data_IF_817335978327
#
_entry.id   IF_817335978327
#
_cell.length_a   1.000
_cell.length_b   1.000
_cell.length_c   1.000
_cell.angle_alpha   90.00
_cell.angle_beta   90.00
_cell.angle_gamma   90.00
#
_symmetry.space_group_name_H-M   'P 1'
#
loop_
_entity.id
_entity.type
_entity.pdbx_description
1 polymer ?
#
# COMPACT_ATOMS: atom_id res chain seq x y z
N UNK A 1 -24.63 -3.30 -5.17
CA UNK A 1 -24.14 -3.19 -6.64
C UNK A 1 -22.47 -2.97 -6.74
N UNK A 2 -21.73 -4.19 -7.68
CA UNK A 2 -19.97 -3.96 -7.48
C UNK A 2 -19.61 -2.92 -7.93
N UNK A 3 -19.04 -2.09 -7.46
CA UNK A 3 -18.60 -0.87 -7.89
C UNK A 3 -17.70 -0.88 -8.87
N UNK A 4 -16.95 -0.48 -9.88
CA UNK A 4 -16.39 -0.87 -11.04
C UNK A 4 -15.19 0.51 -10.47
N UNK A 5 -13.61 0.35 -10.67
CA UNK A 5 -12.76 1.00 -10.83
C UNK A 5 -12.12 0.98 -11.89
N UNK A 6 -11.91 2.33 -12.99
CA UNK A 6 -10.71 1.53 -13.98
C UNK A 6 -9.42 2.42 -13.86
N UNK A 7 -8.79 1.68 -13.77
CA UNK A 7 -7.29 2.55 -13.55
C UNK A 7 -6.50 3.20 -14.63
N UNK A 8 -5.81 4.25 -14.80
CA UNK A 8 -5.00 4.79 -15.91
C UNK A 8 -4.01 3.71 -16.52
N UNK A 9 -3.66 2.53 -16.23
CA UNK A 9 -3.76 1.53 -17.45
C UNK A 9 -4.81 1.08 -18.34
N UNK A 10 -6.11 1.60 -18.24
CA UNK A 10 -7.14 0.66 -18.97
C UNK A 10 -7.71 -0.37 -18.17
N UNK A 11 -7.10 -1.03 -16.81
CA UNK A 11 -7.91 -2.38 -16.48
C UNK A 11 -8.76 -1.91 -15.51
N UNK A 12 -9.81 -2.66 -15.45
CA UNK A 12 -10.91 -2.82 -14.70
C UNK A 12 -10.57 -3.64 -13.26
N UNK A 13 -11.05 -3.05 -12.55
CA UNK A 13 -10.98 -3.71 -11.47
C UNK A 13 -12.67 -3.53 -10.47
N UNK A 14 -13.18 -4.87 -10.29
CA UNK A 14 -14.28 -4.65 -8.94
C UNK A 14 -14.25 -4.89 -7.82
N UNK A 15 -14.59 -4.44 -7.42
CA UNK A 15 -14.64 -4.06 -5.98
C UNK A 15 -15.66 -4.91 -4.86
N UNK A 16 -15.02 -5.58 -4.56
CA UNK A 16 -15.60 -6.91 -3.30
C UNK A 16 -15.92 -6.32 -1.60
N UNK A 17 -14.75 -6.79 -1.15
CA UNK A 17 -15.03 -6.58 0.78
C UNK A 17 -14.41 -5.21 0.75
N UNK A 18 -15.37 -5.18 1.85
CA UNK A 18 -14.31 -3.87 2.96
C UNK A 18 -13.33 -4.55 3.30
N UNK A 19 -12.15 -4.17 2.97
CA UNK A 19 -10.78 -4.30 4.17
C UNK A 19 -10.49 -3.56 5.37
N UNK A 20 -11.00 -1.98 5.03
CA UNK A 20 -10.73 -1.42 6.43
C UNK A 20 -12.06 -0.35 6.50
N UNK A 21 -12.76 -0.14 7.18
CA UNK A 21 -13.29 0.78 7.19
C UNK A 21 -12.64 2.06 7.84
N UNK A 22 -13.45 3.15 6.89
CA UNK A 22 -13.03 4.76 7.92
C UNK A 22 -14.28 5.19 8.58
N UNK A 23 -14.03 5.57 9.33
CA UNK A 23 -15.31 6.07 10.36
C UNK A 23 -15.95 7.52 10.53
N UNK A 24 -15.18 8.39 10.06
CA UNK A 24 -15.38 9.30 9.69
C UNK A 24 -16.02 9.82 7.83
N UNK A 25 -15.49 8.88 6.94
CA UNK A 25 -15.97 9.02 5.74
C UNK A 25 -15.82 7.24 5.22
N UNK A 26 -16.59 6.93 5.06
CA UNK A 26 -17.23 5.75 4.02
C UNK A 26 -16.31 5.26 2.59
N UNK A 27 -16.02 7.00 1.63
CA UNK A 27 -15.22 7.07 0.57
C UNK A 27 -13.63 6.42 0.78
N UNK A 28 -13.59 6.66 2.06
CA UNK A 28 -12.06 7.15 2.53
C UNK A 28 -11.41 5.40 2.89
N UNK A 29 -12.27 4.48 2.78
CA UNK A 29 -12.52 2.96 3.23
C UNK A 29 -11.37 2.05 2.63
N UNK A 30 -10.69 1.23 2.69
CA UNK A 30 -9.66 0.80 1.62
C UNK A 30 -10.82 -0.80 1.21
N UNK A 31 -11.00 -0.79 -0.10
CA UNK A 31 -11.75 -2.04 -0.71
C UNK A 31 -11.15 -3.12 -1.26
N UNK A 32 -11.32 -4.69 -1.13
CA UNK A 32 -10.65 -5.34 -2.24
C UNK A 32 -11.40 -5.47 -3.12
N UNK A 33 -10.77 -5.13 -4.29
CA UNK A 33 -11.30 -5.76 -5.66
C UNK A 33 -10.23 -6.85 -6.26
N UNK A 34 -11.05 -7.60 -7.46
CA UNK A 34 -10.54 -8.36 -8.19
C UNK A 34 -10.47 -7.92 -9.78
N UNK A 35 -9.21 -8.54 -10.34
CA UNK A 35 -9.01 -7.94 -11.60
C UNK A 35 -8.23 -8.89 -12.31
N UNK A 36 -8.26 -9.87 -13.51
CA UNK A 36 -7.75 -10.98 -13.88
C UNK A 36 -7.37 -11.74 -13.14
N UNK A 37 -8.47 -12.31 -12.42
CA UNK A 37 -8.04 -13.85 -11.15
C UNK A 37 -6.88 -13.25 -10.24
N UNK A 38 -6.60 -12.01 -10.07
CA UNK A 38 -6.07 -11.49 -9.01
C UNK A 38 -6.84 -10.48 -7.90
N UNK A 39 -6.41 -10.35 -7.01
CA UNK A 39 -6.70 -9.52 -6.04
C UNK A 39 -5.90 -8.34 -5.98
N UNK A 40 -6.76 -7.07 -5.47
CA UNK A 40 -6.40 -5.79 -4.97
C UNK A 40 -6.64 -5.54 -3.96
N UNK A 41 -6.05 -4.28 -3.98
CA UNK A 41 -6.18 -3.31 -2.15
C UNK A 41 -6.66 -2.15 -3.12
N UNK A 42 -8.07 -1.42 -3.33
CA UNK A 42 -8.10 -0.42 -3.52
C UNK A 42 -7.95 1.06 -2.19
N UNK A 43 -7.68 2.33 -2.58
CA UNK A 43 -7.21 3.14 -1.49
C UNK A 43 -7.99 4.11 -2.13
N UNK A 44 -8.88 4.66 -1.93
CA UNK A 44 -8.87 6.63 -2.06
C UNK A 44 -8.22 7.52 -0.89
N UNK A 45 -7.64 8.36 -1.60
CA UNK A 45 -6.72 9.36 -1.02
C UNK A 45 -6.53 11.02 -1.41
N UNK A 46 -6.34 11.43 0.24
CA UNK A 46 -6.16 13.03 -0.37
C UNK A 46 -5.14 13.24 -1.59
N UNK A 47 -5.56 14.30 -2.21
CA UNK A 47 -4.75 14.82 -3.67
C UNK A 47 -3.12 15.07 -2.73
N UNK A 48 -2.77 15.19 -1.89
CA UNK A 48 -1.08 15.42 -1.64
C UNK A 48 -0.62 13.94 -1.08
N UNK A 49 -1.56 12.88 -0.20
CA UNK A 49 -1.18 11.84 -0.48
C UNK A 49 -0.95 10.61 -1.81
N UNK A 50 -1.66 11.30 -2.72
CA UNK A 50 -1.78 10.52 -4.14
C UNK A 50 -0.76 11.40 -4.51
N UNK A 51 -0.20 12.63 -5.30
CA UNK A 51 0.86 12.87 -5.62
C UNK A 51 2.32 12.20 -5.04
N UNK A 52 2.45 11.91 -4.05
CA UNK A 52 3.32 11.60 -2.69
C UNK A 52 3.28 10.08 -2.95
N UNK A 53 2.42 9.66 -3.36
CA UNK A 53 2.60 7.83 -3.76
C UNK A 53 2.99 8.18 -5.23
N UNK A 54 2.50 8.54 -6.28
CA UNK A 54 2.86 8.58 -7.27
C UNK A 54 4.48 8.90 -7.82
N UNK A 55 4.76 9.75 -7.22
CA UNK A 55 6.43 10.54 -6.46
C UNK A 55 7.10 9.07 -6.50
N UNK A 56 6.62 8.31 -5.11
CA UNK A 56 7.74 7.60 -4.80
C UNK A 56 7.65 5.98 -5.45
N UNK A 57 6.65 5.89 -6.41
CA UNK A 57 6.40 4.79 -7.32
C UNK A 57 7.50 5.08 -8.53
N UNK A 58 7.64 6.35 -9.00
CA UNK A 58 8.62 6.90 -10.42
C UNK A 58 9.85 6.74 -9.88
N UNK A 59 10.28 7.08 -8.43
CA UNK A 59 11.53 7.28 -8.19
C UNK A 59 12.23 6.10 -8.00
N UNK A 60 11.28 4.66 -7.76
CA UNK A 60 11.67 3.55 -7.19
C UNK A 60 11.09 2.75 -7.66
N UNK A 61 11.00 3.01 -9.48
CA UNK A 61 10.36 2.24 -10.14
C UNK A 61 11.32 1.01 -10.60
N UNK A 62 11.01 -0.02 -10.42
CA UNK A 62 11.63 -1.82 -10.52
C UNK A 62 12.05 -1.89 -9.10
N UNK A 63 12.18 -1.10 -8.33
CA UNK A 63 12.02 -1.92 -6.44
C UNK A 63 11.41 -3.15 -6.24
N UNK A 64 11.98 -4.12 -6.24
CA UNK A 64 11.30 -5.45 -5.89
C UNK A 64 10.86 -5.62 -4.37
N UNK A 65 11.44 -4.69 -3.31
CA UNK A 65 11.55 -4.54 -1.75
C UNK A 65 9.69 -3.53 -1.49
N UNK A 66 10.19 -2.26 -2.09
CA UNK A 66 8.86 -2.10 -1.42
C UNK A 66 7.37 -2.06 -2.61
N UNK A 67 6.38 -2.37 -1.30
CA UNK A 67 5.11 -1.76 -2.32
C UNK A 67 4.18 -0.58 -2.56
N UNK A 68 4.59 -1.01 -3.93
CA UNK A 68 4.00 0.23 -4.88
C UNK A 68 2.65 -0.06 -5.33
N UNK A 69 1.79 1.02 -5.66
CA UNK A 69 0.53 0.59 -6.59
C UNK A 69 1.02 0.31 -7.84
N UNK A 70 0.22 -0.82 -7.86
CA UNK A 70 0.51 -1.79 -9.47
C UNK A 70 -0.88 -0.91 -10.42
N UNK A 71 -1.39 0.01 -10.03
CA UNK A 71 -2.29 0.75 -11.28
C UNK A 71 -2.85 2.11 -10.14
N UNK A 72 -3.13 3.07 -10.56
CA UNK A 72 -3.68 4.59 -10.30
C UNK A 72 -4.92 5.15 -10.49
N UNK A 73 -5.84 5.78 -10.46
CA UNK A 73 -6.71 6.48 -11.63
C UNK A 73 -6.88 7.88 -10.45
N UNK A 74 -6.06 8.76 -11.09
CA UNK A 74 -5.56 10.16 -11.20
C UNK A 74 -6.90 11.08 -10.82
N UNK A 75 -8.15 10.72 -12.10
CA UNK A 75 -9.34 11.58 -11.87
C UNK A 75 -9.98 11.26 -10.60
N UNK A 76 -9.91 9.98 -9.62
CA UNK A 76 -10.59 9.70 -8.60
C UNK A 76 -9.48 9.72 -7.58
N UNK A 77 -8.77 9.83 -7.64
CA UNK A 77 -8.01 9.91 -6.63
C UNK A 77 -7.76 8.72 -6.16
N UNK A 78 -7.25 7.24 -6.44
CA UNK A 78 -7.28 6.59 -6.67
C UNK A 78 -6.09 5.40 -6.42
N UNK A 79 -5.64 4.68 -5.55
CA UNK A 79 -4.40 4.46 -5.74
C UNK A 79 -4.55 2.67 -5.55
N UNK A 80 -3.97 1.77 -6.08
CA UNK A 80 -4.63 0.41 -6.57
C UNK A 80 -3.00 -0.39 -6.10
N UNK A 81 -3.49 -1.50 -5.27
CA UNK A 81 -2.17 -2.09 -4.38
C UNK A 81 -2.26 -3.48 -4.87
N UNK A 82 -1.11 -4.42 -5.04
CA UNK A 82 -1.45 -5.87 -4.65
C UNK A 82 -1.93 -6.09 -3.75
N UNK A 83 -2.92 -7.07 -3.61
CA UNK A 83 -3.18 -7.35 -2.64
C UNK A 83 -2.57 -8.37 -1.82
N UNK A 84 -2.20 -8.04 -0.22
CA UNK A 84 -2.06 -9.56 0.67
C UNK A 84 -2.82 -10.03 1.79
N UNK A 85 -2.69 -11.32 2.00
CA UNK A 85 -4.02 -11.97 2.45
C UNK A 85 -3.58 -11.77 4.14
N UNK A 86 -2.29 -11.26 4.40
CA UNK A 86 -1.78 -10.86 6.00
C UNK A 86 -1.00 -10.08 5.86
N UNK A 87 -0.87 -9.43 7.64
CA UNK A 87 0.23 -8.80 7.72
C UNK A 87 1.30 -9.62 8.63
N UNK A 88 2.61 -9.00 8.44
CA UNK A 88 3.61 -9.41 9.36
C UNK A 88 3.34 -9.42 10.92
N UNK A 89 2.51 -8.85 11.84
CA UNK A 89 1.87 -8.85 12.78
C UNK A 89 1.47 -9.81 13.09
N UNK A 90 0.10 -10.02 12.43
CA UNK A 90 -0.69 -11.39 12.40
C UNK A 90 -0.40 -12.75 12.22
N UNK A 91 1.02 -12.62 11.17
CA UNK A 91 2.18 -13.60 10.28
C UNK A 91 2.63 -13.99 11.44
N UNK A 92 3.40 -13.24 12.35
CA UNK A 92 4.11 -13.84 13.98
C UNK A 92 2.79 -13.92 14.64
N UNK A 93 2.01 -13.51 14.90
CA UNK A 93 0.67 -14.04 16.19
C UNK A 93 0.34 -15.56 16.00
N UNK A 94 0.32 -15.90 14.69
CA UNK A 94 -0.35 -16.96 14.01
C UNK A 94 0.79 -18.25 13.86
N UNK A 95 2.14 -17.63 13.74
CA UNK A 95 3.03 -18.46 14.54
C UNK A 95 4.16 -18.30 14.89
N UNK A 96 4.06 -18.23 16.61
CA UNK A 96 4.92 -17.61 17.87
C UNK A 96 6.64 -18.52 16.96
N UNK A 97 6.63 -19.60 16.84
CA UNK A 97 7.69 -20.74 16.52
C UNK A 97 8.62 -19.66 15.17
N UNK A 98 8.39 -18.92 14.59
CA UNK A 98 9.07 -18.68 13.58
C UNK A 98 10.92 -19.11 13.64
N UNK A 99 11.06 -19.85 12.65
CA UNK A 99 12.51 -20.28 12.87
C UNK A 99 13.20 -19.14 12.72
N UNK A 100 14.62 -19.14 13.54
CA UNK A 100 15.64 -18.21 13.80
C UNK A 100 16.26 -17.51 12.04
N UNK A 101 16.31 -18.81 11.16
CA UNK A 101 16.05 -18.33 9.52
C UNK A 101 15.47 -17.36 8.90
N UNK A 102 14.08 -18.18 9.54
CA UNK A 102 12.84 -17.10 9.03
C UNK A 102 12.70 -15.81 9.10
N UNK A 103 13.31 -15.96 10.49
CA UNK A 103 13.22 -14.36 11.12
C UNK A 103 14.27 -13.30 10.48
N UNK A 104 15.36 -14.00 10.27
CA UNK A 104 16.16 -13.39 9.79
C UNK A 104 16.47 -13.05 8.35
N UNK A 105 15.36 -13.69 7.64
CA UNK A 105 15.02 -13.31 6.23
C UNK A 105 14.41 -11.98 6.49
N UNK A 106 13.22 -11.93 7.24
CA UNK A 106 12.28 -10.82 7.02
C UNK A 106 12.99 -9.55 7.66
N UNK A 107 14.44 -9.52 8.46
CA UNK A 107 14.91 -8.43 9.05
C UNK A 107 15.84 -8.25 8.21
N UNK A 108 16.14 -9.26 7.16
CA UNK A 108 17.01 -8.91 5.84
C UNK A 108 16.50 -7.55 5.08
N UNK A 109 14.93 -8.81 4.23
CA UNK A 109 14.46 -8.22 3.41
C UNK A 109 14.20 -6.48 3.86
N UNK A 110 13.81 -6.46 5.05
CA UNK A 110 13.26 -4.72 5.80
C UNK A 110 14.22 -4.04 5.66
N UNK A 111 15.35 -4.18 6.35
CA UNK A 111 16.61 -3.11 6.24
C UNK A 111 17.11 -3.19 4.93
N UNK A 112 16.87 -3.63 3.88
CA UNK A 112 17.48 -4.06 2.50
C UNK A 112 16.64 -2.67 1.85
N UNK A 113 15.48 -2.88 2.25
CA UNK A 113 13.86 -1.61 1.52
C UNK A 113 14.27 -0.54 2.03
N UNK A 114 14.76 -0.09 3.58
CA UNK A 114 14.93 0.89 4.21
C UNK A 114 16.27 1.59 3.89
N UNK A 115 17.13 0.68 3.24
CA UNK A 115 18.43 1.23 2.50
C UNK A 115 18.16 1.75 1.37
N UNK A 116 17.62 1.08 0.83
CA UNK A 116 16.96 1.60 -0.66
C UNK A 116 16.47 2.98 -0.90
N UNK A 117 15.65 3.49 0.45
CA UNK A 117 14.54 4.74 0.82
C UNK A 117 16.25 5.58 1.24
N UNK A 118 16.44 5.10 2.20
CA UNK A 118 18.03 6.12 2.56
C UNK A 118 18.79 6.17 1.32
N UNK A 119 18.81 5.60 0.15
CA UNK A 119 19.69 5.98 -0.54
C UNK A 119 19.29 7.50 -1.41
N UNK A 120 18.30 7.81 -1.51
CA UNK A 120 17.55 8.06 -2.16
C UNK A 120 17.09 9.41 -1.27
N UNK A 121 17.16 9.20 -0.37
CA UNK A 121 16.50 10.43 1.17
C UNK A 121 15.83 10.67 1.47
N UNK A 122 14.69 9.11 1.53
CA UNK A 122 13.69 8.81 1.91
C UNK A 122 13.93 8.79 2.92
N UNK A 123 13.07 8.92 4.18
CA UNK A 123 12.82 8.27 5.64
C UNK A 123 11.52 7.74 5.78
N UNK A 124 11.69 6.54 5.93
CA UNK A 124 10.19 6.02 6.48
C UNK A 124 10.19 6.19 8.08
N UNK A 125 9.20 7.26 8.21
CA UNK A 125 8.77 7.66 9.52
C UNK A 125 7.62 6.70 10.04
N UNK A 126 7.13 5.79 9.76
CA UNK A 126 6.28 4.35 10.07
C UNK A 126 5.07 5.40 10.28
N UNK A 127 3.59 4.79 11.41
CA UNK A 127 2.34 5.45 11.56
C UNK A 127 2.92 5.96 13.17
N UNK A 128 3.12 7.16 12.74
CA UNK A 128 2.91 7.87 13.97
C UNK A 128 0.83 8.56 13.09
N UNK A 129 0.31 8.53 14.36
CA UNK A 129 -1.19 8.77 13.84
C UNK A 129 -0.59 10.35 14.43
N UNK A 130 -0.80 11.44 13.76
CA UNK A 130 -0.82 12.87 14.09
C UNK A 130 0.71 13.16 14.02
N UNK A 131 0.86 13.52 12.57
CA UNK A 131 1.99 14.64 12.58
C UNK A 131 1.60 15.80 11.96
N UNK A 132 1.00 16.69 12.87
CA UNK A 132 1.08 18.51 12.60
C UNK A 132 2.16 18.62 11.98
N UNK A 133 1.63 19.15 10.39
CA UNK A 133 2.86 19.68 9.77
C UNK A 133 2.84 21.31 9.95
N UNK A 134 3.82 21.75 10.61
CA UNK A 134 3.73 23.44 10.83
C UNK A 134 3.77 24.02 9.17
N UNK A 135 2.98 24.66 8.57
CA UNK A 135 2.96 25.05 7.63
C UNK A 135 4.73 26.40 7.50
N UNK A 136 5.71 26.19 6.55
CA UNK A 136 6.60 27.15 6.91
C UNK A 136 6.43 27.89 5.56
#
# INVERSE_FOLDING_TARGET
MASTIVGDSGRVYVKSDVLQRNREDDNLSIFKAESGGQSFAVKRVSRPFYNMSVRLATEFAGSRRLRMHADCNQKEGVLIYPYYTTTLLSLLRDKPDFSPTQRYKILRYTAEAIAELHNKNWIHIGKFSKIYMPND
#
